data_IF_357636255285
#
_entry.id   IF_357636255285
#
_cell.length_a   1.000
_cell.length_b   1.000
_cell.length_c   1.000
_cell.angle_alpha   90.00
_cell.angle_beta   90.00
_cell.angle_gamma   90.00
#
_symmetry.space_group_name_H-M   'P 1'
#
loop_
_entity.id
_entity.type
_entity.pdbx_description
1 polymer ?
#
# COMPACT_ATOMS: atom_id res chain seq x y z
N UNK A 1 87.71 -15.60 -32.00
CA UNK A 1 86.88 -16.61 -30.76
C UNK A 1 86.25 -14.77 -30.01
N UNK A 2 85.04 -15.13 -30.44
CA UNK A 2 83.80 -14.32 -29.07
C UNK A 2 83.75 -12.22 -29.66
N UNK A 3 82.78 -11.95 -29.35
CA UNK A 3 81.24 -12.45 -29.29
C UNK A 3 80.46 -10.90 -30.05
N UNK A 4 79.68 -11.38 -30.66
CA UNK A 4 78.57 -10.46 -30.68
C UNK A 4 77.43 -9.81 -29.54
N UNK A 5 77.10 -8.55 -29.54
CA UNK A 5 75.83 -8.52 -29.22
C UNK A 5 75.65 -7.16 -28.98
N UNK A 6 74.57 -6.21 -29.78
CA UNK A 6 73.65 -5.03 -30.05
C UNK A 6 73.45 -4.15 -28.54
N UNK A 7 73.78 -3.16 -29.53
CA UNK A 7 73.09 -1.89 -28.52
C UNK A 7 71.39 -1.27 -28.89
N UNK A 8 70.90 -1.47 -27.16
CA UNK A 8 69.97 -0.24 -27.20
C UNK A 8 69.38 0.58 -25.79
N UNK A 9 69.63 1.52 -26.48
CA UNK A 9 69.54 3.01 -25.26
C UNK A 9 67.90 3.06 -24.93
N UNK A 10 68.01 3.82 -23.69
CA UNK A 10 67.27 4.93 -23.57
C UNK A 10 66.96 5.04 -22.10
N UNK A 11 67.25 6.12 -21.71
CA UNK A 11 66.75 7.30 -20.68
C UNK A 11 66.07 6.76 -19.41
N UNK A 12 66.29 7.19 -18.59
CA UNK A 12 66.48 7.62 -16.75
C UNK A 12 65.09 8.83 -17.12
N UNK A 13 63.90 8.39 -15.75
CA UNK A 13 63.20 9.51 -15.10
C UNK A 13 63.19 9.22 -13.45
N UNK A 14 63.29 9.52 -12.56
CA UNK A 14 62.76 9.49 -11.80
C UNK A 14 61.31 9.95 -10.88
N UNK A 15 60.43 9.51 -10.80
CA UNK A 15 59.05 10.23 -9.71
C UNK A 15 58.38 9.12 -9.06
N UNK A 16 58.54 9.72 -7.58
CA UNK A 16 57.33 9.66 -6.41
C UNK A 16 56.01 9.96 -6.85
N UNK A 17 55.29 8.92 -6.99
CA UNK A 17 53.94 8.85 -5.91
C UNK A 17 53.14 8.50 -5.43
N UNK A 18 53.15 8.44 -3.98
CA UNK A 18 51.76 8.11 -3.70
C UNK A 18 50.97 6.88 -3.46
N UNK A 19 50.85 6.39 -2.28
CA UNK A 19 49.83 5.22 -1.56
C UNK A 19 48.61 5.79 -2.54
N UNK A 20 47.82 4.19 -2.59
CA UNK A 20 46.22 3.86 -2.93
C UNK A 20 46.65 2.58 -2.30
N UNK A 21 46.20 2.65 -0.58
CA UNK A 21 45.41 1.79 0.15
C UNK A 21 44.17 1.69 -0.40
N UNK A 22 44.25 0.03 -1.33
CA UNK A 22 42.75 -0.46 -1.74
C UNK A 22 42.62 -1.16 -0.78
N UNK A 23 41.51 -0.69 0.29
CA UNK A 23 40.94 -2.37 1.00
C UNK A 23 39.60 -2.57 0.24
N UNK A 24 39.81 -3.64 -0.63
CA UNK A 24 38.40 -4.22 -1.38
C UNK A 24 38.16 -5.26 -0.13
N UNK A 25 36.96 -4.46 0.16
CA UNK A 25 35.42 -5.22 0.38
C UNK A 25 34.59 -6.49 -0.53
N UNK A 26 34.85 -7.54 -0.09
CA UNK A 26 34.01 -8.49 -1.28
C UNK A 26 33.97 -9.98 -0.73
N UNK A 27 32.67 -10.63 -1.22
CA UNK A 27 32.83 -11.90 -0.51
C UNK A 27 33.03 -12.66 -1.76
N UNK A 28 34.22 -13.80 -1.20
CA UNK A 28 34.84 -15.11 -2.05
C UNK A 28 34.35 -16.65 -2.20
N UNK A 29 34.31 -16.58 -3.60
CA UNK A 29 33.53 -18.07 -3.47
C UNK A 29 35.04 -18.80 -4.02
N UNK A 30 34.82 -20.27 -3.74
CA UNK A 30 36.01 -21.18 -3.67
C UNK A 30 37.41 -21.40 -4.61
N UNK A 31 37.25 -20.41 -5.41
CA UNK A 31 38.16 -20.31 -6.50
C UNK A 31 38.83 -18.93 -6.95
N UNK A 32 38.91 -18.09 -5.76
CA UNK A 32 39.63 -16.70 -5.56
C UNK A 32 39.48 -15.78 -6.66
N UNK A 33 38.61 -15.71 -7.50
CA UNK A 33 38.26 -14.65 -8.42
C UNK A 33 37.43 -13.70 -7.44
N UNK A 34 37.31 -12.21 -7.48
CA UNK A 34 36.72 -11.45 -6.53
C UNK A 34 35.67 -11.12 -6.72
N UNK A 35 34.39 -11.85 -6.68
CA UNK A 35 33.25 -11.39 -6.94
C UNK A 35 32.82 -9.92 -6.39
N UNK A 36 33.53 -8.86 -6.78
CA UNK A 36 32.80 -7.46 -6.18
C UNK A 36 31.10 -7.51 -6.43
N UNK A 37 30.74 -7.67 -5.38
CA UNK A 37 29.50 -7.57 -5.06
C UNK A 37 29.23 -5.72 -4.82
N UNK A 38 29.23 -5.41 -5.50
CA UNK A 38 28.82 -4.22 -5.47
C UNK A 38 27.67 -3.77 -3.90
N UNK A 39 27.56 -3.44 -2.95
CA UNK A 39 26.54 -3.64 -2.08
C UNK A 39 25.49 -2.92 -2.57
N UNK A 40 24.57 -3.01 -3.32
CA UNK A 40 23.54 -2.61 -4.02
C UNK A 40 22.76 -1.97 -2.48
N UNK A 41 21.86 -0.48 -2.75
CA UNK A 41 21.39 0.05 -1.61
C UNK A 41 20.31 -0.92 -1.28
N UNK A 42 19.91 -1.23 -0.23
CA UNK A 42 19.21 -2.40 0.05
C UNK A 42 17.71 -1.29 -0.06
N UNK A 43 16.69 -1.88 -0.75
CA UNK A 43 15.72 -0.95 -0.71
C UNK A 43 14.54 -2.25 -0.67
N UNK A 44 13.94 -1.79 0.36
CA UNK A 44 12.90 -2.45 1.01
C UNK A 44 11.27 -1.84 0.47
N UNK A 45 10.40 -2.37 -0.14
CA UNK A 45 9.23 -1.76 -0.95
C UNK A 45 8.00 -1.77 0.24
N UNK A 46 7.06 -1.09 0.24
CA UNK A 46 5.99 -0.94 0.84
C UNK A 46 4.95 -0.72 0.24
N UNK A 47 4.11 -1.62 -0.07
CA UNK A 47 2.80 -1.74 -0.46
C UNK A 47 1.90 -1.47 0.65
N UNK A 48 0.83 -0.49 0.21
CA UNK A 48 -0.36 0.00 1.16
C UNK A 48 -1.18 -0.21 0.39
N UNK A 49 -2.35 -0.65 0.86
CA UNK A 49 -3.68 -0.46 0.44
C UNK A 49 -4.49 0.62 1.20
N UNK A 50 -5.40 1.06 0.34
CA UNK A 50 -6.18 2.68 1.32
C UNK A 50 -7.40 2.15 1.14
N UNK A 51 -8.34 2.38 1.30
CA UNK A 51 -9.54 2.67 1.01
C UNK A 51 -9.96 4.29 0.96
N UNK A 52 -10.50 4.79 0.22
CA UNK A 52 -11.12 5.52 0.15
C UNK A 52 -12.76 6.27 0.21
N UNK A 53 -13.20 6.13 1.00
CA UNK A 53 -15.08 6.37 1.10
C UNK A 53 -15.16 8.00 1.35
N UNK A 54 -15.52 7.91 0.07
CA UNK A 54 -16.59 9.55 -0.03
C UNK A 54 -18.23 9.44 -0.02
N UNK A 55 -18.42 10.12 0.88
CA UNK A 55 -20.37 10.49 0.81
C UNK A 55 -20.55 11.58 0.28
N UNK A 56 -21.37 11.33 -0.89
CA UNK A 56 -22.24 12.30 -1.41
C UNK A 56 -23.39 12.24 -0.63
N UNK A 57 -23.97 13.35 -0.08
CA UNK A 57 -25.30 13.57 0.46
C UNK A 57 -26.82 13.52 -0.88
N UNK A 58 -27.67 12.98 -0.74
CA UNK A 58 -29.35 12.69 -1.64
C UNK A 58 -29.86 14.07 -1.65
N UNK A 59 -30.24 13.85 -3.23
CA UNK A 59 -31.16 15.38 -3.64
C UNK A 59 -32.09 16.24 -2.62
N UNK A 60 -32.73 14.58 -1.96
CA UNK A 60 -33.80 15.25 -0.68
C UNK A 60 -33.30 14.92 0.30
N UNK A 61 -32.16 14.43 1.27
CA UNK A 61 -31.89 14.22 2.68
C UNK A 61 -32.36 15.32 3.14
N UNK A 62 -32.42 16.80 3.11
CA UNK A 62 -33.17 17.67 3.87
C UNK A 62 -34.90 17.38 4.54
N UNK A 63 -35.44 16.18 3.66
CA UNK A 63 -36.90 15.79 3.73
C UNK A 63 -36.90 14.74 4.29
N UNK A 64 -35.68 13.83 4.53
CA UNK A 64 -35.64 12.54 4.44
C UNK A 64 -36.24 12.01 6.36
N UNK A 65 -35.95 13.20 7.26
CA UNK A 65 -36.71 13.49 8.31
C UNK A 65 -38.28 12.86 8.16
N UNK A 66 -38.66 14.06 7.51
CA UNK A 66 -40.00 14.36 7.26
C UNK A 66 -40.86 13.47 6.81
N UNK A 67 -40.38 12.68 5.80
CA UNK A 67 -41.38 11.65 4.67
C UNK A 67 -41.15 10.42 5.24
N UNK A 68 -39.08 9.74 5.48
CA UNK A 68 -39.09 8.34 5.95
C UNK A 68 -38.59 8.05 7.41
N UNK A 69 -38.91 9.39 8.20
CA UNK A 69 -38.73 8.96 9.59
C UNK A 69 -37.45 9.34 10.34
N UNK A 70 -36.22 8.78 9.52
CA UNK A 70 -35.06 8.93 9.75
C UNK A 70 -33.91 10.17 8.96
N UNK A 71 -33.40 10.96 9.69
CA UNK A 71 -32.31 11.57 9.66
C UNK A 71 -31.15 11.32 8.38
N UNK A 72 -30.79 12.35 7.46
CA UNK A 72 -30.35 11.84 6.28
C UNK A 72 -29.11 12.87 6.60
N UNK A 73 -27.33 12.44 6.31
CA UNK A 73 -26.49 13.32 6.71
C UNK A 73 -26.79 14.14 5.44
N UNK A 74 -26.34 15.30 6.26
CA UNK A 74 -26.35 16.42 4.72
C UNK A 74 -25.10 17.22 4.51
N UNK A 75 -24.06 16.57 5.12
CA UNK A 75 -22.77 17.35 4.92
C UNK A 75 -21.59 15.99 4.23
N UNK A 76 -21.12 16.44 3.38
CA UNK A 76 -20.30 15.91 2.54
C UNK A 76 -18.81 15.15 3.28
N UNK A 77 -18.48 14.22 3.45
CA UNK A 77 -17.38 13.97 4.01
C UNK A 77 -16.51 13.05 3.53
N UNK A 78 -15.34 12.49 3.76
CA UNK A 78 -14.48 11.90 2.94
C UNK A 78 -13.77 11.08 4.69
N UNK A 79 -13.51 9.78 4.43
CA UNK A 79 -13.36 8.93 5.53
C UNK A 79 -12.33 7.84 4.60
N UNK A 80 -10.60 8.00 5.06
CA UNK A 80 -9.93 7.27 4.71
C UNK A 80 -9.76 5.86 5.90
N UNK A 81 -9.43 4.55 5.31
CA UNK A 81 -9.27 3.73 6.43
C UNK A 81 -7.98 2.98 5.59
N UNK A 82 -6.86 2.47 6.47
CA UNK A 82 -6.14 1.91 5.93
C UNK A 82 -5.75 0.54 6.08
N UNK A 83 -6.64 -0.39 4.88
CA UNK A 83 -6.67 -2.19 4.97
C UNK A 83 -5.84 -2.68 5.09
N UNK A 84 -4.97 -2.56 4.39
CA UNK A 84 -3.31 -3.11 4.76
C UNK A 84 -2.23 -2.76 4.25
N UNK A 85 -1.18 -3.30 5.34
CA UNK A 85 0.58 -2.60 4.59
C UNK A 85 0.68 -4.24 3.84
N UNK A 86 1.87 -4.56 3.37
CA UNK A 86 2.71 -5.53 3.19
C UNK A 86 4.24 -5.07 2.94
N UNK A 87 5.07 -5.57 3.53
CA UNK A 87 6.88 -5.50 3.24
C UNK A 87 7.01 -6.66 2.73
N UNK A 88 7.92 -5.85 1.17
CA UNK A 88 8.85 -6.69 0.35
C UNK A 88 9.69 -6.19 0.52
N UNK A 89 10.62 -7.58 -0.38
CA UNK A 89 12.24 -6.80 -0.83
C UNK A 89 12.47 -6.47 -1.82
N UNK A 90 13.00 -5.89 -2.63
CA UNK A 90 13.54 -5.49 -3.73
C UNK A 90 12.98 -3.77 -4.32
N UNK A 91 13.39 -3.57 -5.83
CA UNK A 91 13.08 -2.53 -6.16
C UNK A 91 11.39 -2.49 -7.11
N UNK A 92 10.32 -2.44 -6.69
CA UNK A 92 9.36 -2.38 -7.11
C UNK A 92 8.69 -1.12 -7.64
N UNK A 93 8.50 -0.76 -9.10
CA UNK A 93 7.97 0.06 -9.89
C UNK A 93 6.48 0.84 -9.04
N UNK A 94 6.66 2.06 -8.38
CA UNK A 94 5.60 2.56 -8.24
C UNK A 94 4.31 2.53 -8.36
N UNK A 95 3.40 1.43 -8.56
CA UNK A 95 2.46 1.11 -9.35
C UNK A 95 1.04 1.64 -8.46
N UNK A 96 0.56 2.58 -8.95
CA UNK A 96 -0.71 3.06 -8.07
C UNK A 96 -1.93 2.29 -9.01
N UNK A 97 -2.74 1.42 -7.93
CA UNK A 97 -3.84 0.45 -8.95
C UNK A 97 -4.55 1.25 -7.95
N UNK A 98 -6.06 1.61 -8.92
CA UNK A 98 -7.05 1.93 -8.43
C UNK A 98 -7.93 1.72 -8.72
N UNK A 99 -8.76 0.40 -7.82
CA UNK A 99 -9.96 -0.38 -7.91
C UNK A 99 -10.92 0.75 -7.45
N UNK A 100 -11.85 0.86 -8.69
CA UNK A 100 -13.00 2.07 -8.14
C UNK A 100 -13.88 1.35 -8.30
N UNK A 101 -14.68 0.82 -7.46
CA UNK A 101 -16.07 0.30 -7.42
C UNK A 101 -17.00 1.48 -7.54
N UNK A 102 -17.42 2.14 -8.93
CA UNK A 102 -18.30 3.08 -9.25
C UNK A 102 -19.79 2.92 -8.67
N UNK A 103 -19.79 3.57 -7.67
CA UNK A 103 -21.31 4.02 -6.78
C UNK A 103 -21.72 4.96 -8.22
N UNK A 104 -22.89 4.25 -8.61
CA UNK A 104 -23.93 5.18 -10.10
C UNK A 104 -24.98 5.85 -9.35
N UNK A 105 -24.56 6.86 -9.86
CA UNK A 105 -25.01 8.56 -9.67
C UNK A 105 -26.62 8.09 -9.74
N UNK A 106 -27.36 8.12 -8.83
CA UNK A 106 -28.78 7.88 -9.19
C UNK A 106 -29.38 8.90 -10.21
N UNK A 107 -29.83 8.50 -11.39
CA UNK A 107 -30.37 9.32 -12.35
C UNK A 107 -31.34 9.97 -12.04
N UNK A 108 -31.68 11.61 -12.24
CA UNK A 108 -33.28 11.94 -12.08
C UNK A 108 -34.50 11.14 -12.08
N UNK A 109 -35.78 11.11 -11.60
CA UNK A 109 -36.78 10.46 -12.21
C UNK A 109 -37.02 10.51 -13.52
N UNK A 110 -37.40 9.88 -14.75
CA UNK A 110 -38.00 9.99 -15.78
C UNK A 110 -39.17 10.83 -15.43
N UNK A 111 -38.88 12.29 -16.51
CA UNK A 111 -39.87 12.91 -16.11
C UNK A 111 -41.31 12.68 -16.77
N UNK A 112 -42.04 12.87 -16.29
CA UNK A 112 -43.57 11.88 -17.16
C UNK A 112 -43.71 13.82 -17.75
N UNK A 113 -44.15 13.26 -19.12
CA UNK A 113 -43.37 14.64 -19.88
C UNK A 113 -45.22 15.15 -20.09
N UNK A 114 -46.09 14.97 -19.11
CA UNK A 114 -47.59 14.87 -18.93
C UNK A 114 -48.13 16.70 -18.01
N UNK A 115 -47.05 16.56 -17.83
CA UNK A 115 -47.39 17.70 -16.20
C UNK A 115 -46.01 18.87 -16.76
N UNK A 116 -46.75 19.82 -17.37
CA UNK A 116 -46.45 21.10 -17.82
C UNK A 116 -46.14 22.27 -15.99
N UNK A 117 -45.78 21.86 -14.70
CA UNK A 117 -45.80 22.47 -13.64
C UNK A 117 -44.27 22.13 -13.40
N UNK A 118 -43.49 23.13 -12.98
CA UNK A 118 -42.60 22.81 -12.43
C UNK A 118 -42.85 22.08 -10.78
N UNK A 119 -42.48 20.95 -10.43
CA UNK A 119 -42.63 20.56 -9.38
C UNK A 119 -41.39 21.05 -8.14
N UNK A 120 -42.05 21.13 -7.09
CA UNK A 120 -40.92 21.82 -6.59
C UNK A 120 -40.43 20.79 -5.55
N UNK A 121 -39.09 20.51 -5.33
CA UNK A 121 -38.14 19.81 -4.60
C UNK A 121 -38.60 19.13 -3.75
N UNK A 122 -39.64 19.79 -3.08
CA UNK A 122 -40.51 18.66 -1.58
C UNK A 122 -41.55 18.10 -2.29
N UNK A 123 -42.13 18.61 -2.93
CA UNK A 123 -43.13 17.73 -3.58
C UNK A 123 -42.48 16.79 -4.61
N UNK A 124 -41.59 16.91 -5.50
CA UNK A 124 -40.81 15.62 -6.06
C UNK A 124 -40.19 14.55 -4.64
N UNK A 125 -39.40 15.14 -3.25
CA UNK A 125 -39.14 13.81 -2.22
C UNK A 125 -40.76 13.64 -1.95
N UNK A 126 -41.77 13.79 -1.60
CA UNK A 126 -42.99 13.53 -1.28
C UNK A 126 -43.33 12.62 -2.16
N UNK A 127 -43.70 12.76 -3.37
CA UNK A 127 -43.48 11.49 -4.34
C UNK A 127 -42.52 10.23 -4.90
N UNK A 128 -41.88 10.68 -4.56
CA UNK A 128 -40.68 10.04 -4.08
C UNK A 128 -40.78 9.07 -3.14
N UNK A 129 -40.90 9.47 -1.84
CA UNK A 129 -41.43 9.22 -0.56
C UNK A 129 -42.39 7.41 -0.75
N UNK A 130 -43.48 8.26 -1.28
CA UNK A 130 -44.65 7.82 -1.94
C UNK A 130 -44.33 6.34 -2.72
N UNK A 131 -43.44 6.76 -3.64
CA UNK A 131 -42.82 5.47 -4.74
C UNK A 131 -42.07 4.22 -3.71
N UNK A 132 -41.14 4.75 -2.73
CA UNK A 132 -40.68 3.82 -1.85
C UNK A 132 -41.82 3.24 -0.88
N UNK A 133 -42.29 3.75 -0.43
CA UNK A 133 -43.50 2.87 0.26
C UNK A 133 -44.72 2.35 -0.24
N UNK A 134 -44.89 2.25 -1.76
CA UNK A 134 -45.74 1.26 -2.79
C UNK A 134 -44.53 0.17 -3.32
N UNK A 135 -43.46 0.14 -3.24
CA UNK A 135 -42.06 -0.41 -3.55
C UNK A 135 -42.43 -1.61 -2.27
N UNK A 136 -42.19 -1.17 -1.16
CA UNK A 136 -42.49 -1.89 0.09
C UNK A 136 -43.77 -2.55 0.35
N UNK A 137 -44.69 -1.75 0.16
CA UNK A 137 -46.41 -2.71 -0.06
C UNK A 137 -46.16 -3.98 -0.95
N UNK A 138 -45.76 -3.56 -2.47
CA UNK A 138 -45.97 -4.73 -3.35
C UNK A 138 -44.72 -5.64 -2.98
N UNK A 139 -43.38 -5.60 -2.01
CA UNK A 139 -42.61 -6.36 -1.66
C UNK A 139 -43.46 -7.60 -0.80
N UNK A 140 -44.22 -6.54 0.22
CA UNK A 140 -45.27 -7.74 1.36
C UNK A 140 -46.22 -8.71 0.41
N UNK A 141 -47.06 -7.81 -0.18
CA UNK A 141 -47.92 -8.76 -1.12
C UNK A 141 -47.87 -9.39 -1.99
N UNK A 142 -46.27 -9.49 -2.78
CA UNK A 142 -45.41 -10.86 -3.30
C UNK A 142 -44.96 -11.58 -2.39
N UNK A 143 -44.90 -11.27 -1.05
CA UNK A 143 -44.22 -12.55 -0.15
C UNK A 143 -45.55 -13.20 0.93
N UNK A 144 -46.50 -12.28 0.94
CA UNK A 144 -47.62 -12.97 1.39
C UNK A 144 -48.63 -13.66 0.93
N UNK A 145 -48.55 -14.06 -0.74
CA UNK A 145 -48.97 -14.63 -1.62
C UNK A 145 -50.44 -13.99 -1.66
N UNK A 146 -50.80 -12.83 -1.44
CA UNK A 146 -52.02 -12.02 -2.42
C UNK A 146 -51.99 -11.55 -3.36
N UNK A 147 -50.77 -11.50 -3.65
CA UNK A 147 -50.30 -11.57 -5.44
C UNK A 147 -50.81 -12.33 -6.08
N UNK A 148 -51.20 -13.78 -5.78
CA UNK A 148 -51.55 -15.00 -6.47
C UNK A 148 -51.09 -15.84 -6.11
N UNK A 149 -50.54 -16.95 -5.14
CA UNK A 149 -49.84 -17.95 -5.31
C UNK A 149 -49.24 -18.92 -6.58
N UNK A 150 -49.71 -18.49 -7.56
CA UNK A 150 -49.64 -19.51 -8.96
C UNK A 150 -48.75 -18.34 -10.25
N UNK A 151 -48.22 -17.25 -9.69
CA UNK A 151 -47.78 -16.46 -10.80
C UNK A 151 -46.48 -16.08 -11.00
N UNK A 152 -45.49 -17.00 -9.81
CA UNK A 152 -44.53 -16.56 -9.74
C UNK A 152 -43.74 -17.71 -9.16
N UNK A 153 -43.16 -18.92 -10.30
CA UNK A 153 -42.15 -19.65 -9.99
C UNK A 153 -40.54 -19.16 -9.61
N UNK A 154 -39.63 -19.53 -10.74
CA UNK A 154 -38.48 -19.01 -10.47
C UNK A 154 -38.49 -17.89 -11.09
N UNK A 155 -39.59 -16.99 -11.50
CA UNK A 155 -39.20 -15.10 -11.32
C UNK A 155 -39.54 -14.59 -9.81
N UNK A 156 -40.17 -14.92 -9.21
CA UNK A 156 -40.57 -14.14 -7.62
C UNK A 156 -39.09 -13.49 -7.62
N UNK A 157 -37.68 -14.29 -6.96
CA UNK A 157 -36.10 -13.85 -6.90
C UNK A 157 -36.35 -12.72 -7.41
N UNK A 158 -36.29 -12.45 -9.00
CA UNK A 158 -35.41 -11.73 -9.68
C UNK A 158 -36.59 -10.28 -9.65
N UNK A 159 -37.93 -10.68 -9.53
CA UNK A 159 -38.74 -9.39 -9.51
C UNK A 159 -38.21 -8.82 -7.84
N UNK A 160 -38.15 -9.65 -6.65
CA UNK A 160 -37.59 -9.33 -5.64
C UNK A 160 -36.33 -8.09 -5.83
N UNK A 161 -35.43 -8.87 -6.66
CA UNK A 161 -34.51 -8.35 -7.12
C UNK A 161 -34.50 -6.88 -7.45
N UNK A 162 -35.35 -6.64 -8.07
CA UNK A 162 -35.66 -5.69 -8.96
C UNK A 162 -36.57 -4.64 -8.61
N UNK A 163 -37.18 -5.04 -7.34
CA UNK A 163 -37.78 -4.07 -6.77
C UNK A 163 -37.20 -3.51 -5.45
N UNK A 164 -35.98 -4.54 -4.78
CA UNK A 164 -34.95 -4.17 -4.29
C UNK A 164 -33.93 -2.95 -4.35
N UNK A 165 -33.57 -3.23 -5.73
CA UNK A 165 -32.79 -2.13 -6.79
C UNK A 165 -33.63 -0.77 -6.84
N UNK A 166 -34.46 -0.73 -7.69
CA UNK A 166 -35.47 0.43 -7.46
C UNK A 166 -35.51 1.27 -5.84
N UNK A 167 -36.06 0.31 -4.83
CA UNK A 167 -36.35 1.15 -3.88
C UNK A 167 -34.85 1.89 -3.30
N UNK A 168 -33.57 0.89 -3.10
CA UNK A 168 -32.06 1.01 -2.96
C UNK A 168 -32.05 2.83 -3.82
N UNK A 169 -32.20 2.71 -5.28
CA UNK A 169 -32.16 3.63 -5.97
C UNK A 169 -32.97 5.31 -5.83
N UNK A 170 -33.84 5.10 -4.57
CA UNK A 170 -34.87 6.18 -4.81
C UNK A 170 -34.03 6.29 -3.14
N UNK A 171 -33.69 5.54 -2.15
CA UNK A 171 -33.32 6.00 -0.75
C UNK A 171 -32.05 6.54 -1.06
N UNK A 172 -31.20 6.15 -1.95
CA UNK A 172 -30.10 6.92 -2.24
C UNK A 172 -30.50 8.43 -2.31
N UNK A 173 -31.79 8.68 -2.94
CA UNK A 173 -31.77 10.00 -3.55
C UNK A 173 -32.12 10.82 -2.02
N UNK A 174 -32.39 9.85 -1.13
CA UNK A 174 -32.25 10.70 0.39
C UNK A 174 -31.45 10.59 1.18
N UNK A 175 -30.51 9.38 1.35
CA UNK A 175 -29.74 9.10 1.82
C UNK A 175 -28.04 9.41 1.58
N UNK A 176 -28.22 9.40 0.18
CA UNK A 176 -26.93 9.96 -0.59
C UNK A 176 -26.62 8.43 -0.69
N UNK A 177 -25.30 8.75 -1.51
CA UNK A 177 -24.40 7.55 -2.08
C UNK A 177 -22.58 7.69 -1.30
N UNK A 178 -22.41 6.09 -1.19
CA UNK A 178 -20.50 6.29 -0.86
C UNK A 178 -20.00 5.86 -1.92
N UNK A 179 -19.26 6.32 -2.24
CA UNK A 179 -18.53 6.26 -3.16
C UNK A 179 -17.08 4.98 -2.50
N UNK A 180 -16.82 4.09 -2.65
CA UNK A 180 -15.53 3.44 -2.55
C UNK A 180 -14.64 3.21 -3.22
N UNK A 181 -13.53 3.54 -3.09
CA UNK A 181 -12.10 4.01 -3.54
C UNK A 181 -11.19 3.14 -3.15
N UNK A 182 -10.24 2.24 -3.58
CA UNK A 182 -9.14 1.17 -2.99
C UNK A 182 -8.49 1.69 -4.00
N UNK A 183 -7.02 2.50 -3.15
CA UNK A 183 -6.13 2.63 -3.87
C UNK A 183 -4.97 1.56 -3.42
N UNK A 184 -3.80 1.00 -4.23
CA UNK A 184 -2.60 0.28 -3.90
C UNK A 184 -1.81 1.18 -4.22
N UNK A 185 -0.58 1.91 -3.00
CA UNK A 185 0.44 2.57 -3.37
C UNK A 185 1.68 2.17 -3.17
N UNK A 186 2.79 1.97 -3.87
CA UNK A 186 3.88 1.45 -3.35
C UNK A 186 4.94 2.33 -3.25
N UNK A 187 5.68 1.69 -2.33
CA UNK A 187 7.11 2.95 -1.78
C UNK A 187 8.46 2.22 -1.52
N UNK A 188 9.37 2.76 -2.13
CA UNK A 188 10.55 1.80 -2.03
C UNK A 188 11.29 3.28 -0.99
N UNK A 189 11.83 1.85 -0.32
CA UNK A 189 13.03 2.84 0.99
C UNK A 189 14.14 2.35 0.51
N UNK A 190 15.05 3.08 0.64
CA UNK A 190 16.60 3.01 0.94
C UNK A 190 16.87 2.68 2.40
N UNK A 191 17.60 1.69 2.88
CA UNK A 191 17.73 1.47 4.11
C UNK A 191 19.33 2.01 4.62
N UNK A 192 19.40 2.61 5.28
CA UNK A 192 20.63 2.78 5.60
C UNK A 192 20.70 2.09 7.19
N UNK A 193 22.14 2.18 7.45
CA UNK A 193 22.31 0.74 9.09
C UNK A 193 22.45 2.15 10.26
N UNK A 194 22.48 3.55 9.85
CA UNK A 194 21.99 4.46 11.30
C UNK A 194 20.78 4.47 11.48
N UNK A 195 19.69 4.29 10.73
CA UNK A 195 18.71 4.86 10.98
C UNK A 195 17.60 3.66 10.79
N UNK A 196 16.88 3.17 12.44
CA UNK A 196 16.01 2.26 12.52
C UNK A 196 14.66 2.84 12.34
N UNK A 197 14.25 3.80 12.19
CA UNK A 197 12.43 4.35 11.86
C UNK A 197 12.65 5.01 11.03
N UNK A 198 11.65 4.96 9.77
CA UNK A 198 11.54 4.96 8.68
C UNK A 198 9.87 5.43 8.67
N UNK A 199 10.01 6.88 8.38
CA UNK A 199 8.60 7.59 7.76
C UNK A 199 7.90 7.18 5.92
N UNK A 200 7.29 6.18 6.05
CA UNK A 200 6.70 6.11 4.58
C UNK A 200 6.21 6.93 3.73
N UNK A 201 4.96 7.11 4.44
CA UNK A 201 3.94 7.99 4.12
C UNK A 201 3.29 8.90 5.44
N UNK A 202 2.33 9.23 4.99
CA UNK A 202 1.57 10.04 6.19
C UNK A 202 -0.41 9.57 5.86
N UNK A 203 -0.95 9.81 6.31
CA UNK A 203 -2.41 9.33 5.92
C UNK A 203 -3.30 10.73 6.41
N UNK A 204 -4.19 11.25 5.29
CA UNK A 204 -5.08 11.94 6.16
C UNK A 204 -6.35 11.35 6.08
N UNK A 205 -7.49 11.55 6.96
CA UNK A 205 -8.58 11.41 6.66
C UNK A 205 -9.43 11.75 5.97
N UNK A 206 -9.06 12.68 5.55
CA UNK A 206 -9.50 13.60 4.21
C UNK A 206 -8.95 13.61 2.71
N UNK A 207 -7.53 13.28 2.72
CA UNK A 207 -7.16 13.28 1.25
C UNK A 207 -6.71 12.12 0.88
N UNK A 208 -6.27 11.37 2.10
CA UNK A 208 -5.34 9.95 1.78
C UNK A 208 -4.41 9.77 1.85
N UNK A 209 -3.30 9.42 1.06
CA UNK A 209 -1.99 9.47 0.91
C UNK A 209 -1.41 10.18 0.82
N UNK A 210 -0.80 11.26 1.77
CA UNK A 210 0.24 12.49 1.84
C UNK A 210 1.20 12.15 1.87
N UNK A 211 2.34 13.11 0.71
CA UNK A 211 4.16 13.09 1.26
C UNK A 211 4.20 12.98 3.04
N UNK A 212 5.50 12.73 2.72
CA UNK A 212 6.23 12.97 4.43
C UNK A 212 6.02 14.08 4.68
N UNK A 213 6.30 15.32 4.20
CA UNK A 213 6.55 16.87 4.53
C UNK A 213 4.75 17.45 5.28
N UNK A 214 3.72 16.53 5.13
CA UNK A 214 2.45 17.21 5.76
C UNK A 214 2.51 16.88 7.12
N UNK A 215 2.73 17.60 8.39
CA UNK A 215 2.33 17.01 9.63
C UNK A 215 1.41 17.39 10.12
N UNK A 216 0.21 17.20 9.12
CA UNK A 216 -1.32 17.02 9.72
C UNK A 216 -1.84 15.76 9.39
N UNK A 217 -1.20 14.73 8.82
CA UNK A 217 -1.39 13.62 9.00
C UNK A 217 -0.66 12.71 9.32
N UNK A 218 -1.38 11.33 9.93
CA UNK A 218 -0.71 10.45 10.46
C UNK A 218 0.35 9.29 10.03
N UNK A 219 1.48 9.51 10.68
CA UNK A 219 2.22 8.67 9.64
C UNK A 219 2.35 7.24 10.18
N UNK A 220 2.88 6.90 8.77
CA UNK A 220 2.87 5.03 8.82
C UNK A 220 4.50 5.29 9.01
N UNK A 221 4.91 4.34 9.75
CA UNK A 221 6.38 4.11 10.21
C UNK A 221 6.99 2.69 10.35
N UNK A 222 8.28 2.75 8.80
CA UNK A 222 8.74 0.95 9.37
C UNK A 222 9.49 1.12 10.40
N UNK A 223 9.19 0.60 11.54
CA UNK A 223 10.42 0.22 12.06
C UNK A 223 11.29 -0.99 12.05
N UNK A 224 12.64 -1.14 12.15
CA UNK A 224 13.64 -1.97 11.95
C UNK A 224 14.44 -2.38 13.48
N UNK A 225 14.05 -3.85 13.80
CA UNK A 225 14.93 -3.96 15.22
C UNK A 225 15.82 -5.39 13.93
N UNK A 226 17.05 -4.87 14.36
CA UNK A 226 18.51 -5.84 13.74
C UNK A 226 18.75 -6.77 14.59
N UNK A 227 18.01 -8.10 14.57
CA UNK A 227 18.97 -8.77 15.93
C UNK A 227 20.26 -8.98 15.84
N UNK A 228 20.86 -9.18 16.56
CA UNK A 228 22.30 -9.03 17.44
C UNK A 228 22.78 -10.67 16.53
N UNK A 229 23.97 -10.04 15.60
CA UNK A 229 24.41 -11.23 14.93
C UNK A 229 24.88 -12.21 15.74
N UNK A 230 24.37 -13.46 15.96
CA UNK A 230 24.85 -14.66 16.87
C UNK A 230 26.65 -14.95 16.43
N UNK A 231 27.42 -14.81 17.80
CA UNK A 231 28.78 -15.11 16.81
C UNK A 231 28.97 -16.88 16.56
N UNK A 232 29.01 -17.22 15.15
CA UNK A 232 29.16 -18.16 14.49
C UNK A 232 30.35 -19.21 14.77
N UNK A 233 30.31 -20.10 15.53
CA UNK A 233 31.41 -20.77 16.41
C UNK A 233 32.37 -20.94 15.03
N UNK A 234 32.15 -21.31 13.81
CA UNK A 234 32.89 -21.54 12.54
C UNK A 234 33.82 -20.43 12.12
N UNK A 235 33.81 -19.10 12.76
CA UNK A 235 34.27 -18.18 12.76
C UNK A 235 35.21 -18.10 13.79
N UNK A 236 36.68 -18.44 14.17
CA UNK A 236 37.60 -18.31 14.95
C UNK A 236 38.17 -16.90 14.78
N UNK A 237 38.74 -16.36 15.85
CA UNK A 237 39.19 -15.23 16.00
C UNK A 237 40.72 -15.30 15.62
N UNK A 238 41.05 -14.41 14.83
CA UNK A 238 42.54 -14.59 14.74
C UNK A 238 43.48 -14.82 16.00
N UNK A 239 44.25 -15.88 15.89
CA UNK A 239 45.52 -15.74 16.74
C UNK A 239 46.87 -14.81 16.36
N UNK A 240 47.50 -14.59 17.63
CA UNK A 240 49.03 -13.79 17.45
C UNK A 240 49.93 -14.39 16.02
N UNK A 241 49.67 -15.85 15.41
CA UNK A 241 50.29 -16.21 14.42
C UNK A 241 49.95 -16.77 13.20
N UNK A 242 48.91 -16.28 13.22
CA UNK A 242 48.02 -16.19 11.58
C UNK A 242 48.06 -15.55 10.79
N UNK A 243 48.74 -15.75 9.70
CA UNK A 243 49.25 -14.69 8.42
C UNK A 243 48.47 -14.89 7.35
N UNK A 244 47.45 -15.15 7.18
CA UNK A 244 45.90 -14.84 6.40
C UNK A 244 44.52 -14.70 7.41
N UNK A 245 44.40 -13.75 6.90
CA UNK A 245 43.14 -13.42 7.30
C UNK A 245 41.87 -12.84 6.07
N UNK A 246 40.83 -13.30 5.90
CA UNK A 246 39.16 -13.32 5.34
C UNK A 246 38.35 -12.75 6.01
N UNK A 247 37.89 -11.99 5.31
CA UNK A 247 36.58 -10.87 5.78
C UNK A 247 35.51 -11.47 5.42
N UNK A 248 34.44 -11.62 6.71
CA UNK A 248 33.26 -12.42 6.07
C UNK A 248 32.07 -11.38 6.85
N UNK A 249 30.96 -11.34 5.83
CA UNK A 249 29.75 -10.40 6.16
C UNK A 249 28.68 -11.32 7.22
N UNK A 250 28.78 -10.65 8.14
CA UNK A 250 27.45 -11.40 9.01
C UNK A 250 26.78 -10.76 8.82
N UNK A 251 25.54 -11.54 8.19
CA UNK A 251 24.17 -10.99 7.96
C UNK A 251 23.09 -11.46 9.08
N UNK A 252 22.60 -10.92 10.18
CA UNK A 252 21.49 -11.32 11.19
C UNK A 252 20.26 -10.80 10.62
N UNK A 253 18.82 -11.44 10.79
CA UNK A 253 17.77 -11.40 10.48
C UNK A 253 17.66 -10.21 11.22
N UNK A 254 16.50 -8.86 10.41
CA UNK A 254 16.06 -7.83 10.68
C UNK A 254 14.72 -7.88 11.04
N UNK A 255 13.97 -7.83 12.05
CA UNK A 255 12.56 -7.70 11.95
C UNK A 255 12.37 -6.37 11.37
N UNK A 256 11.33 -6.38 10.85
CA UNK A 256 10.81 -4.66 10.41
C UNK A 256 9.08 -5.20 10.23
N UNK A 257 9.15 -4.23 11.03
CA UNK A 257 7.64 -3.95 11.59
C UNK A 257 7.17 -2.57 11.00
N UNK A 258 6.46 -2.66 10.53
CA UNK A 258 4.99 -1.46 10.06
C UNK A 258 3.75 -1.60 10.67
N UNK A 259 3.85 0.17 11.16
CA UNK A 259 2.82 0.88 11.85
C UNK A 259 2.20 1.60 11.65
N UNK A 260 0.78 2.30 11.64
CA UNK A 260 0.30 3.12 11.47
C UNK A 260 -0.30 3.20 13.11
N UNK A 261 0.07 4.81 13.54
CA UNK A 261 -0.34 4.93 14.77
C UNK A 261 -0.45 3.55 15.84
N UNK A 262 -1.36 3.19 15.90
CA UNK A 262 -0.93 1.97 17.33
C UNK A 262 -1.18 0.58 16.05
N UNK A 263 -2.04 0.58 14.64
CA UNK A 263 -2.59 -0.51 14.60
C UNK A 263 -1.13 -1.54 14.05
N UNK A 264 -0.74 -2.51 14.21
CA UNK A 264 0.60 -3.06 13.36
C UNK A 264 -0.07 -4.05 12.47
N UNK A 265 0.30 -3.38 10.84
CA UNK A 265 -0.23 -3.45 9.73
C UNK A 265 0.70 -4.76 9.14
N UNK A 266 1.94 -5.08 9.59
CA UNK A 266 2.87 -5.77 8.91
C UNK A 266 4.19 -6.46 9.79
N UNK A 267 4.49 -7.26 10.02
CA UNK A 267 5.85 -7.85 10.33
C UNK A 267 6.48 -8.96 9.88
N UNK A 268 7.49 -8.61 9.46
CA UNK A 268 8.50 -9.62 8.22
C UNK A 268 9.78 -9.42 8.79
N UNK A 269 9.94 -10.56 8.89
CA UNK A 269 11.89 -11.24 9.53
C UNK A 269 12.57 -11.09 7.87
N UNK A 270 13.20 -10.38 7.21
CA UNK A 270 14.49 -10.20 6.20
C UNK A 270 15.69 -9.54 6.58
N UNK A 271 16.22 -10.41 5.66
CA UNK A 271 18.18 -10.55 5.43
C UNK A 271 18.31 -9.12 4.46
N UNK A 272 18.86 -8.21 5.78
CA UNK A 272 19.20 -6.82 5.40
C UNK A 272 20.65 -6.93 5.10
N UNK A 273 21.36 -6.37 4.30
CA UNK A 273 22.47 -6.03 4.36
C UNK A 273 23.47 -5.21 5.07
N UNK A 274 21.92 -4.20 4.53
CA UNK A 274 23.24 -2.77 5.47
C UNK A 274 23.57 -3.12 6.81
N UNK A 275 22.24 -3.73 7.85
CA UNK A 275 22.97 -4.07 9.15
C UNK A 275 24.03 -5.44 9.40
N UNK A 276 24.85 -5.78 8.11
CA UNK A 276 25.81 -6.73 8.48
C UNK A 276 26.82 -6.59 9.02
N UNK A 277 27.62 -6.65 10.22
CA UNK A 277 28.41 -6.77 10.48
C UNK A 277 30.23 -7.65 10.28
N UNK A 278 30.69 -6.60 9.27
CA UNK A 278 31.84 -7.12 8.90
C UNK A 278 32.65 -7.81 10.41
N UNK A 279 33.19 -9.08 9.75
CA UNK A 279 33.92 -9.70 10.87
C UNK A 279 35.57 -10.63 10.14
N UNK A 280 36.07 -10.29 10.81
CA UNK A 280 37.61 -10.91 10.26
C UNK A 280 38.23 -12.06 11.08
N UNK A 281 38.11 -13.20 9.88
CA UNK A 281 38.30 -14.56 10.96
C UNK A 281 39.46 -15.44 9.92
N UNK A 282 39.80 -16.32 10.31
CA UNK A 282 40.89 -16.95 9.84
C UNK A 282 40.11 -18.05 8.46
N UNK A 283 40.50 -18.44 7.48
CA UNK A 283 40.03 -18.76 6.29
C UNK A 283 39.47 -20.13 6.76
N UNK A 284 37.74 -19.91 6.32
CA UNK A 284 37.35 -21.97 6.33
C UNK A 284 37.85 -22.47 5.17
N UNK A 285 38.75 -23.66 6.03
CA UNK A 285 38.86 -25.02 5.28
C UNK A 285 37.93 -25.37 4.72
#
# INVERSE_FOLDING_TARGET
>A
MKKIFAILALIAIATTAMAQDISKAGVYNKQGQALVVEAEPCVVNITLRVATDHFTPGIYARYAQKYLGQRATLAEHTTVEVLAGKIGKGAVEATVTTEVEQAKAALPLPENRTSSVAQTTEEQAAATAELIFSLRKHRLDLITGEAGENVFGAGLKSALEEIERLERTYLDMFYGTTLRTEEQHTFNIAIDPAQLDYTVCRISDKVGVVATDDLSAAPVVLHLEPATPKEYDILQPLGPKDKVSEEYLVVAPTKCILINEALLLDSCEMVLLPFAKSVVAKPIK
#
